data_IF_335741661234
#
_entry.id   IF_335741661234
#
_cell.length_a   1.000
_cell.length_b   1.000
_cell.length_c   1.000
_cell.angle_alpha   90.00
_cell.angle_beta   90.00
_cell.angle_gamma   90.00
#
_symmetry.space_group_name_H-M   'P 1'
#
loop_
_entity.id
_entity.type
_entity.pdbx_description
1 polymer ?
#
# COMPACT_ATOMS: atom_id res chain seq x y z
N UNK A 1 3.24 2.59 1.04
CA UNK A 1 2.57 3.20 1.08
C UNK A 1 2.37 4.44 2.15
N UNK A 2 2.49 5.51 1.42
CA UNK A 2 2.25 6.45 2.66
C UNK A 2 1.40 7.19 2.66
N UNK A 3 0.70 8.06 4.03
CA UNK A 3 -0.39 8.65 4.64
C UNK A 3 -0.18 9.12 6.00
N UNK A 4 -1.06 10.39 5.77
CA UNK A 4 -0.56 11.39 6.67
C UNK A 4 -0.93 11.11 8.16
N UNK A 5 0.19 10.79 9.60
CA UNK A 5 -0.43 9.99 10.15
C UNK A 5 0.33 11.51 11.60
N UNK A 6 -0.25 11.54 13.03
CA UNK A 6 0.58 12.21 13.86
C UNK A 6 0.87 11.04 14.86
N UNK A 7 1.85 11.71 15.82
CA UNK A 7 3.14 10.91 17.01
C UNK A 7 1.42 10.02 17.37
N UNK A 8 1.69 8.68 17.50
CA UNK A 8 1.09 8.17 18.07
C UNK A 8 2.22 7.55 19.22
N UNK A 9 1.31 6.75 20.39
CA UNK A 9 2.51 6.01 21.44
C UNK A 9 2.45 5.06 21.09
N UNK A 10 3.33 4.02 20.72
CA UNK A 10 2.40 2.22 20.32
C UNK A 10 2.47 1.40 21.81
N UNK A 11 1.99 1.90 22.54
CA UNK A 11 2.19 0.97 24.02
C UNK A 11 1.17 -0.21 23.93
N UNK A 12 0.07 -0.19 22.87
CA UNK A 12 -0.50 -1.40 22.34
C UNK A 12 0.15 -1.96 20.98
N UNK A 13 0.85 -2.95 21.07
CA UNK A 13 1.12 -3.79 19.65
C UNK A 13 -0.15 -4.06 19.35
N UNK A 14 -0.60 -3.55 18.41
CA UNK A 14 -1.87 -3.80 17.54
C UNK A 14 -0.97 -4.73 16.37
N UNK A 15 -1.14 -5.39 15.47
CA UNK A 15 -0.11 -6.78 15.15
C UNK A 15 -0.61 -6.07 13.45
N UNK A 16 -1.73 -5.42 13.09
CA UNK A 16 -1.44 -5.26 12.04
C UNK A 16 -1.04 -3.35 11.67
N UNK A 17 -0.58 -2.86 12.65
CA UNK A 17 0.31 -1.49 12.26
C UNK A 17 1.64 -1.38 13.30
N UNK A 18 1.84 -2.59 13.55
CA UNK A 18 2.91 -2.69 14.67
C UNK A 18 4.25 -2.07 13.98
N UNK A 19 4.52 -1.95 12.50
CA UNK A 19 5.37 -1.93 11.93
C UNK A 19 5.46 -0.17 10.85
N UNK A 20 4.50 0.04 11.13
CA UNK A 20 3.99 1.68 10.77
C UNK A 20 4.70 2.73 11.75
N UNK A 21 5.91 3.24 11.40
CA UNK A 21 6.70 4.48 11.90
C UNK A 21 6.05 5.42 11.46
N UNK A 22 5.61 6.41 12.29
CA UNK A 22 5.51 7.99 12.08
C UNK A 22 7.03 8.77 12.03
N UNK A 23 7.12 9.58 10.74
CA UNK A 23 8.12 10.44 11.09
C UNK A 23 8.55 11.79 11.24
N UNK A 24 8.40 12.58 12.43
CA UNK A 24 8.40 13.69 12.49
C UNK A 24 8.96 15.14 11.22
N UNK A 25 7.83 15.97 11.52
CA UNK A 25 7.65 16.75 10.51
C UNK A 25 6.52 17.71 10.77
N UNK A 26 5.97 19.13 10.05
CA UNK A 26 5.71 19.81 10.27
C UNK A 26 4.08 19.36 9.64
N UNK A 27 3.93 18.67 8.76
CA UNK A 27 2.89 17.87 7.94
C UNK A 27 3.48 16.05 7.96
N UNK A 28 2.48 15.22 8.79
CA UNK A 28 2.85 14.41 9.63
C UNK A 28 2.55 12.96 8.86
N UNK A 29 3.51 12.07 8.56
CA UNK A 29 3.55 10.88 7.66
C UNK A 29 3.67 9.79 8.56
N UNK A 30 2.77 8.69 8.12
CA UNK A 30 2.69 7.27 8.29
C UNK A 30 3.33 6.57 7.02
N UNK A 31 4.15 5.58 7.76
CA UNK A 31 4.26 4.52 6.55
C UNK A 31 3.85 2.93 6.37
N UNK A 32 3.29 2.92 5.58
CA UNK A 32 2.38 1.26 5.49
C UNK A 32 3.63 0.38 4.31
N UNK A 33 4.43 0.08 5.60
CA UNK A 33 5.54 -1.13 4.84
C UNK A 33 4.81 -2.40 4.33
N UNK A 34 5.39 -3.23 3.06
CA UNK A 34 5.05 -4.25 2.49
C UNK A 34 4.95 -5.54 2.99
N UNK A 35 4.43 -5.76 4.15
CA UNK A 35 4.90 -6.86 5.58
C UNK A 35 4.36 -8.10 5.03
N UNK A 36 3.03 -8.02 4.36
CA UNK A 36 1.52 -8.69 3.91
C UNK A 36 2.21 -9.32 2.83
N UNK A 37 3.25 -9.12 2.12
CA UNK A 37 3.61 -9.75 0.66
C UNK A 37 4.75 -10.93 0.75
N UNK A 38 5.71 -10.80 1.79
CA UNK A 38 6.23 -11.65 2.07
C UNK A 38 6.13 -12.96 2.64
N UNK A 39 5.53 -12.63 3.43
CA UNK A 39 5.01 -14.04 4.52
C UNK A 39 3.55 -14.78 3.79
N UNK A 40 2.99 -14.10 2.50
CA UNK A 40 2.23 -14.51 1.46
C UNK A 40 2.79 -14.99 0.38
N UNK A 41 3.77 -14.77 -0.12
CA UNK A 41 4.59 -15.60 -0.91
C UNK A 41 5.39 -16.69 -0.76
N UNK A 42 5.82 -16.94 0.53
CA UNK A 42 6.21 -18.08 1.08
C UNK A 42 5.30 -19.32 1.24
N UNK A 43 4.32 -18.99 1.67
CA UNK A 43 2.98 -19.72 1.37
C UNK A 43 2.31 -20.50 0.01
N UNK A 44 2.57 -19.54 -1.05
CA UNK A 44 1.99 -19.34 -2.31
C UNK A 44 3.35 -20.49 -3.28
N UNK A 45 2.34 -21.51 -3.97
CA UNK A 45 3.08 -21.93 -4.38
C UNK A 45 3.74 -21.72 -5.78
N UNK A 46 3.50 -21.12 -6.22
CA UNK A 46 4.24 -20.04 -7.74
C UNK A 46 5.34 -19.21 -7.34
N UNK A 47 5.62 -19.22 -5.91
CA UNK A 47 6.75 -18.45 -5.27
C UNK A 47 6.76 -16.58 -5.86
N UNK A 48 8.05 -16.09 -5.88
CA UNK A 48 8.28 -14.83 -5.86
C UNK A 48 8.19 -14.36 -7.33
N UNK A 49 8.87 -15.46 -8.26
CA UNK A 49 8.75 -14.96 -9.69
C UNK A 49 7.29 -15.06 -10.53
N UNK A 50 6.64 -15.96 -9.90
CA UNK A 50 5.23 -15.79 -10.43
C UNK A 50 4.76 -14.48 -10.17
N UNK A 51 4.72 -14.17 -9.08
CA UNK A 51 4.12 -12.91 -8.91
C UNK A 51 5.02 -11.42 -9.29
N UNK A 52 6.02 -11.64 -9.72
CA UNK A 52 7.01 -10.73 -10.83
C UNK A 52 6.29 -10.64 -12.13
N UNK A 53 5.85 -11.67 -12.77
CA UNK A 53 5.70 -12.28 -13.93
C UNK A 53 4.35 -11.14 -13.90
N UNK A 54 3.05 -11.84 -13.24
CA UNK A 54 1.66 -11.33 -12.99
C UNK A 54 1.99 -9.72 -12.93
N UNK A 55 2.44 -9.19 -12.00
CA UNK A 55 2.89 -7.91 -11.69
C UNK A 55 3.53 -6.65 -13.21
N UNK A 56 4.16 -7.72 -14.32
CA UNK A 56 4.94 -7.22 -14.92
C UNK A 56 3.79 -6.83 -16.06
N UNK A 57 2.67 -7.13 -16.09
CA UNK A 57 1.84 -7.19 -16.95
C UNK A 57 0.90 -5.78 -17.21
N UNK A 58 0.42 -4.99 -18.09
CA UNK A 58 -0.39 -4.07 -17.83
C UNK A 58 -1.33 -4.22 -17.03
N UNK A 59 -2.50 -4.66 -16.68
CA UNK A 59 -3.52 -5.34 -15.78
C UNK A 59 -3.23 -6.68 -15.42
N UNK A 60 -3.56 -6.59 -14.31
CA UNK A 60 -3.76 -7.95 -13.54
C UNK A 60 -4.63 -9.02 -14.62
N UNK A 61 -4.19 -10.37 -14.24
CA UNK A 61 -5.12 -11.06 -15.02
C UNK A 61 -6.27 -11.85 -14.39
N UNK A 62 -6.88 -12.52 -15.16
CA UNK A 62 -7.78 -13.60 -14.84
C UNK A 62 -8.88 -12.86 -14.22
N UNK A 63 -10.24 -13.48 -13.28
CA UNK A 63 -10.88 -12.86 -12.73
C UNK A 63 -10.78 -12.81 -10.89
N UNK A 64 -11.67 -11.94 -10.30
CA UNK A 64 -11.77 -11.94 -8.73
C UNK A 64 -11.40 -12.93 -8.12
N UNK A 65 -10.97 -13.42 -7.06
CA UNK A 65 -11.09 -14.46 -6.42
C UNK A 65 -11.98 -14.25 -5.45
N UNK A 66 -12.39 -15.77 -4.87
CA UNK A 66 -13.14 -15.65 -3.62
C UNK A 66 -12.19 -15.52 -2.50
N UNK A 67 -12.47 -14.21 -1.43
CA UNK A 67 -11.71 -14.45 -0.31
C UNK A 67 -11.63 -15.30 0.69
N UNK A 68 -12.60 -16.01 0.99
CA UNK A 68 -12.54 -16.91 1.64
C UNK A 68 -12.06 -18.28 1.81
N UNK A 69 -11.24 -18.40 0.55
CA UNK A 69 -10.04 -19.50 -0.03
C UNK A 69 -9.15 -19.81 1.05
N UNK A 70 -8.89 -20.31 1.70
CA UNK A 70 -7.70 -20.57 2.72
C UNK A 70 -6.76 -20.66 1.76
N UNK A 71 -6.47 -21.19 0.98
CA UNK A 71 -4.64 -21.44 0.04
C UNK A 71 -5.25 -20.56 -1.49
N UNK A 72 -3.95 -19.65 -1.40
CA UNK A 72 -4.10 -18.76 -2.75
C UNK A 72 -3.65 -19.79 -4.22
N UNK A 73 -4.83 -19.10 -4.46
CA UNK A 73 -5.36 -20.21 -5.86
C UNK A 73 -4.63 -19.74 -7.19
N UNK A 74 -4.18 -18.95 -7.29
CA UNK A 74 -3.22 -17.62 -7.91
C UNK A 74 -2.47 -16.88 -7.56
N UNK A 75 -2.15 -15.72 -8.63
CA UNK A 75 -0.85 -14.89 -8.38
C UNK A 75 -1.96 -13.65 -8.02
N UNK A 76 -2.93 -13.45 -8.58
CA UNK A 76 -4.12 -12.86 -8.49
C UNK A 76 -4.52 -13.01 -7.17
N UNK A 77 -5.09 -13.67 -6.75
CA UNK A 77 -5.63 -14.36 -5.51
C UNK A 77 -4.49 -13.75 -3.98
N UNK A 78 -3.52 -13.84 -4.64
CA UNK A 78 -2.53 -13.13 -3.57
C UNK A 78 -2.47 -11.87 -3.58
N UNK A 79 -2.21 -11.28 -4.70
CA UNK A 79 -2.25 -9.82 -4.78
C UNK A 79 -3.52 -8.57 -4.25
N UNK A 80 -4.80 -9.37 -4.19
CA UNK A 80 -6.29 -9.52 -4.10
C UNK A 80 -5.98 -9.50 -2.35
N UNK A 81 -5.68 -10.35 -1.87
CA UNK A 81 -5.47 -11.11 -0.64
C UNK A 81 -4.21 -9.69 0.25
N UNK A 82 -3.48 -9.41 -0.49
CA UNK A 82 -2.37 -8.62 0.16
C UNK A 82 -3.28 -7.26 0.48
N UNK A 83 -3.63 -6.56 -0.89
CA UNK A 83 -4.37 -5.42 -0.96
C UNK A 83 -5.23 -5.66 0.19
N UNK A 84 -6.51 -6.39 0.24
CA UNK A 84 -6.88 -6.47 1.36
C UNK A 84 -6.25 -5.85 2.72
N UNK A 85 -5.52 -6.82 3.28
CA UNK A 85 -5.11 -6.70 4.48
C UNK A 85 -4.31 -4.88 4.44
N UNK A 86 -3.88 -4.06 3.44
CA UNK A 86 -3.05 -3.18 3.49
C UNK A 86 -3.97 -2.32 3.51
N UNK A 87 -5.53 -2.46 2.50
CA UNK A 87 -7.13 -1.79 2.96
C UNK A 87 -7.28 -1.80 4.40
N UNK A 88 -7.04 -3.14 4.96
CA UNK A 88 -7.70 -2.68 6.62
C UNK A 88 -6.98 -2.28 6.89
N UNK A 89 -5.20 -2.15 7.30
CA UNK A 89 -4.44 -1.32 7.86
C UNK A 89 -4.58 0.25 7.63
N UNK A 90 -4.91 0.79 6.37
CA UNK A 90 -5.52 2.17 5.98
C UNK A 90 -6.44 2.18 6.65
N UNK A 91 -7.85 1.60 6.84
CA UNK A 91 -8.79 1.94 7.93
C UNK A 91 -8.48 1.84 8.99
N UNK A 92 -7.69 1.39 9.76
CA UNK A 92 -7.24 1.08 10.36
C UNK A 92 -6.35 2.77 11.09
N UNK A 93 -5.61 2.49 10.19
CA UNK A 93 -4.64 4.39 10.87
C UNK A 93 -5.70 5.20 11.43
N UNK A 94 -6.95 5.46 10.99
CA UNK A 94 -7.96 6.50 11.25
C UNK A 94 -8.55 6.39 12.69
N UNK A 95 -8.27 5.34 13.13
CA UNK A 95 -8.53 4.69 14.57
C UNK A 95 -7.06 4.97 15.27
N UNK A 96 -6.40 5.18 14.99
CA UNK A 96 -4.96 5.80 15.61
C UNK A 96 -4.81 7.29 15.92
N UNK A 97 -5.52 8.16 14.86
CA UNK A 97 -5.87 9.76 14.62
C UNK A 97 -5.17 10.44 13.53
N UNK A 98 -4.86 9.29 12.50
CA UNK A 98 -4.33 9.50 11.37
C UNK A 98 -5.26 10.47 10.12
N UNK A 99 -5.15 11.19 9.77
CA UNK A 99 -6.12 11.98 8.99
C UNK A 99 -6.02 11.64 7.56
N UNK A 100 -7.50 11.36 6.87
CA UNK A 100 -7.15 10.69 5.77
C UNK A 100 -6.81 12.14 4.90
N UNK A 101 -5.84 11.77 3.71
CA UNK A 101 -4.78 12.18 3.05
C UNK A 101 -4.12 11.34 1.58
N UNK A 102 -3.65 12.21 0.63
CA UNK A 102 -3.26 11.12 -0.34
C UNK A 102 -2.60 10.18 0.06
N UNK A 103 -2.70 9.41 -0.93
CA UNK A 103 -2.10 7.45 -0.50
C UNK A 103 -0.99 7.57 -1.86
N UNK A 104 0.42 7.80 -1.01
CA UNK A 104 1.67 7.88 -1.94
C UNK A 104 1.99 6.35 -2.53
N UNK A 105 2.56 6.10 -3.69
CA UNK A 105 3.34 4.60 -3.86
C UNK A 105 4.37 4.74 -4.24
N UNK A 106 5.56 3.90 -3.19
CA UNK A 106 6.47 4.19 -3.69
C UNK A 106 7.82 2.91 -2.94
N UNK A 107 8.78 3.00 -3.87
CA UNK A 107 9.78 1.33 -3.68
C UNK A 107 9.42 0.86 -5.24
N UNK A 108 10.21 -0.62 -4.93
CA UNK A 108 9.97 -1.58 -5.99
C UNK A 108 8.65 -1.82 -6.58
N UNK A 109 7.42 -1.66 -5.94
CA UNK A 109 6.34 -2.05 -6.61
C UNK A 109 5.65 -1.00 -6.78
N UNK A 110 6.23 0.41 -6.70
CA UNK A 110 5.48 1.74 -7.42
C UNK A 110 5.75 1.23 -8.66
N UNK A 111 6.38 0.69 -9.45
CA UNK A 111 6.30 0.45 -10.83
C UNK A 111 5.77 -0.40 -11.58
N UNK A 112 5.00 -0.96 -11.22
CA UNK A 112 3.94 -1.83 -11.54
C UNK A 112 2.58 -1.53 -11.59
N UNK A 113 2.40 -1.01 -12.97
CA UNK A 113 0.63 -0.48 -13.10
C UNK A 113 -0.28 -1.43 -12.71
N UNK A 114 -0.37 -2.59 -13.27
CA UNK A 114 -1.36 -3.72 -12.65
C UNK A 114 -1.65 -3.62 -11.23
N UNK A 115 -0.61 -3.80 -10.60
CA UNK A 115 -0.60 -3.68 -8.89
C UNK A 115 -1.26 -2.41 -8.24
N UNK A 116 -0.60 -1.53 -8.95
CA UNK A 116 -1.38 -0.22 -8.54
C UNK A 116 -3.02 -0.15 -9.04
N UNK A 117 -3.62 -0.21 -9.81
CA UNK A 117 -4.75 -0.32 -10.56
C UNK A 117 -5.47 -0.77 -9.42
N UNK A 118 -4.76 -2.21 -9.09
CA UNK A 118 -5.71 -3.20 -8.53
C UNK A 118 -5.93 -2.66 -7.02
N UNK A 119 -4.96 -2.13 -6.56
CA UNK A 119 -4.48 -1.13 -4.70
C UNK A 119 -5.93 0.20 -5.07
N UNK A 120 -5.66 0.75 -6.34
CA UNK A 120 -6.53 2.16 -6.15
C UNK A 120 -7.90 1.25 -6.15
N UNK A 121 -8.34 0.07 -6.80
CA UNK A 121 -9.78 0.11 -6.44
C UNK A 121 -10.39 -0.39 -5.55
N UNK A 122 -9.32 -1.35 -5.12
CA UNK A 122 -9.57 -2.06 -4.28
C UNK A 122 -9.80 -1.03 -2.46
N UNK A 123 -9.03 0.20 -2.40
CA UNK A 123 -8.65 1.68 -1.76
C UNK A 123 -9.97 2.00 -1.91
N UNK A 124 -10.94 1.99 -3.12
CA UNK A 124 -11.63 3.04 -3.75
C UNK A 124 -11.17 4.44 -3.78
N UNK A 125 -9.77 4.46 -4.02
CA UNK A 125 -9.24 6.09 -4.09
C UNK A 125 -8.02 5.91 -4.89
N UNK A 126 -7.80 7.61 -4.90
CA UNK A 126 -6.79 7.35 -6.36
C UNK A 126 -5.39 6.86 -5.45
N UNK A 127 -4.30 6.79 -6.10
CA UNK A 127 -3.21 6.68 -5.79
C UNK A 127 -2.05 7.29 -6.78
N UNK A 128 -0.99 8.03 -6.00
CA UNK A 128 -0.14 8.85 -6.52
C UNK A 128 1.38 8.26 -6.12
N UNK A 129 1.62 8.36 -7.89
CA UNK A 129 3.21 7.90 -7.84
C UNK A 129 3.99 9.41 -8.03
N UNK A 130 5.11 9.46 -7.48
CA UNK A 130 6.13 10.03 -8.05
C UNK A 130 7.10 9.63 -8.93
N UNK A 131 7.61 10.34 -9.84
CA UNK A 131 8.32 10.54 -10.75
C UNK A 131 9.99 9.52 -10.14
N UNK A 132 10.27 10.70 -9.14
CA UNK A 132 11.41 10.07 -8.49
C UNK A 132 11.34 8.66 -7.70
N UNK A 133 12.92 7.58 -8.06
CA UNK A 133 12.41 6.53 -7.77
C UNK A 133 13.10 6.33 -6.87
N UNK A 134 14.21 7.51 -6.37
CA UNK A 134 14.65 6.85 -5.02
C UNK A 134 14.58 8.16 -3.74
N UNK A 135 13.36 7.56 -3.60
CA UNK A 135 12.75 8.72 -2.85
C UNK A 135 13.20 8.26 -0.92
N UNK A 136 13.83 7.22 -0.55
CA UNK A 136 14.15 7.56 0.32
C UNK A 136 15.84 7.81 0.33
N UNK A 137 16.60 8.09 -0.45
CA UNK A 137 17.88 8.81 -0.38
C UNK A 137 17.44 9.78 -0.75
N UNK A 138 16.47 10.79 -1.57
CA UNK A 138 16.10 12.27 -1.41
C UNK A 138 15.66 12.45 -0.15
N UNK A 139 14.76 11.81 0.29
CA UNK A 139 14.18 12.03 1.99
C UNK A 139 15.81 11.99 2.65
N UNK A 140 16.41 11.44 3.17
CA UNK A 140 17.66 11.13 3.73
C UNK A 140 18.74 12.67 3.22
N UNK A 141 18.76 12.93 2.26
CA UNK A 141 19.05 14.30 1.59
C UNK A 141 18.86 15.35 1.80
N UNK A 142 17.16 15.99 1.87
CA UNK A 142 16.53 16.59 2.00
C UNK A 142 16.59 16.56 3.71
N UNK A 143 16.81 16.22 4.91
CA UNK A 143 16.93 16.09 5.89
C UNK A 143 18.55 16.16 6.33
N UNK A 144 19.33 16.37 5.51
CA UNK A 144 20.69 16.60 5.56
C UNK A 144 20.55 17.82 5.42
N UNK A 145 20.02 18.53 4.27
CA UNK A 145 20.14 19.91 4.24
C UNK A 145 19.34 20.66 5.06
N UNK A 146 18.38 20.45 5.37
CA UNK A 146 17.64 21.13 6.84
C UNK A 146 18.70 21.24 8.03
N UNK A 147 19.02 19.83 8.43
CA UNK A 147 20.31 19.74 9.38
C UNK A 147 21.71 20.72 9.22
N UNK A 148 21.56 21.53 8.05
CA UNK A 148 22.47 22.63 7.67
C UNK A 148 22.12 23.76 7.68
N UNK A 149 20.78 24.07 7.80
CA UNK A 149 20.06 25.68 7.87
C UNK A 149 19.92 25.40 6.74
N UNK A 150 20.44 24.41 5.27
CA UNK A 150 19.29 24.99 3.74
C UNK A 150 18.03 24.50 3.86
N UNK A 151 17.55 25.36 3.34
CA UNK A 151 16.05 25.20 2.62
C UNK A 151 16.32 24.47 1.64
N UNK A 152 15.66 23.04 1.51
CA UNK A 152 15.28 21.92 0.74
C UNK A 152 14.70 21.72 0.30
N UNK A 153 13.89 22.35 -1.29
CA UNK A 153 12.39 22.07 -2.10
C UNK A 153 12.34 21.12 -3.02
N UNK A 154 11.72 20.18 -2.89
CA UNK A 154 11.31 18.72 -3.87
C UNK A 154 10.16 19.16 -4.25
N UNK A 155 10.44 19.11 -6.22
CA UNK A 155 9.32 19.30 -6.81
C UNK A 155 9.70 17.92 -7.68
N UNK A 156 8.30 17.70 -8.24
CA UNK A 156 8.59 16.43 -9.21
C UNK A 156 7.30 16.09 -9.30
N UNK A 157 6.93 15.40 -10.68
CA UNK A 157 6.00 14.93 -11.56
C UNK A 157 5.18 14.06 -10.29
N UNK A 158 3.91 14.04 -10.20
CA UNK A 158 3.09 12.87 -9.86
C UNK A 158 2.27 12.25 -10.92
N UNK A 159 2.40 11.47 -10.95
CA UNK A 159 1.05 10.38 -11.78
C UNK A 159 0.16 9.88 -11.07
N UNK A 160 -0.88 9.73 -11.34
CA UNK A 160 -2.49 9.32 -10.63
C UNK A 160 -2.91 8.36 -11.13
N UNK A 161 -3.01 6.84 -10.36
CA UNK A 161 -3.57 5.95 -10.84
C UNK A 161 -4.91 5.81 -10.01
N UNK A 162 -6.20 5.85 -11.43
CA UNK A 162 -7.78 6.35 -10.58
C UNK A 162 -8.10 4.73 -10.21
N UNK A 163 -8.70 4.49 -9.54
CA UNK A 163 -9.67 3.30 -9.48
C UNK A 163 -10.29 3.11 -10.49
N UNK A 164 -10.53 1.44 -10.89
CA UNK A 164 -11.40 0.97 -11.59
C UNK A 164 -12.89 0.71 -11.23
N UNK A 165 -14.17 1.57 -11.79
CA UNK A 165 -14.97 1.37 -11.47
C UNK A 165 -15.57 0.26 -11.21
N UNK A 166 -15.15 -0.35 -11.98
CA UNK A 166 -16.24 -1.86 -12.42
C UNK A 166 -15.81 -2.83 -10.67
N UNK A 167 -14.04 -2.57 -10.51
CA UNK A 167 -13.61 -3.19 -9.49
C UNK A 167 -13.96 -2.73 -7.97
N UNK A 168 -13.91 -1.51 -8.26
CA UNK A 168 -14.61 -0.97 -6.79
C UNK A 168 -15.84 -1.25 -6.09
N UNK A 169 -16.99 -1.42 -7.11
CA UNK A 169 -17.76 -2.69 -6.98
C UNK A 169 -17.93 -4.16 -6.98
N UNK A 170 -17.32 -4.69 -7.15
CA UNK A 170 -16.58 -6.08 -7.28
C UNK A 170 -16.02 -6.00 -5.68
N UNK A 171 -14.44 -5.45 -5.48
CA UNK A 171 -13.79 -5.27 -4.72
C UNK A 171 -14.63 -4.90 -3.05
N UNK A 172 -15.64 -3.72 -3.20
CA UNK A 172 -16.39 -3.45 -2.19
C UNK A 172 -16.96 -4.67 -1.53
N UNK A 173 -18.00 -5.66 -2.48
CA UNK A 173 -18.76 -6.99 -1.99
C UNK A 173 -17.72 -7.91 -1.55
N UNK A 174 -16.68 -7.78 -2.28
CA UNK A 174 -15.95 -8.87 -1.30
C UNK A 174 -14.52 -8.33 -0.42
N UNK A 175 -14.55 -7.28 -0.16
CA UNK A 175 -13.85 -6.93 0.89
C UNK A 175 -14.56 -6.93 2.20
N UNK A 176 -16.42 -6.68 2.37
CA UNK A 176 -16.96 -6.76 3.25
C UNK A 176 -16.67 -8.54 3.54
N UNK A 177 -16.76 -9.47 2.34
CA UNK A 177 -16.60 -11.04 2.56
C UNK A 177 -15.10 -11.22 3.40
N UNK A 178 -14.16 -10.61 2.91
CA UNK A 178 -12.99 -11.01 3.44
C UNK A 178 -13.05 -10.26 5.05
N UNK A 179 -13.58 -9.39 5.62
CA UNK A 179 -13.94 -9.12 6.90
C UNK A 179 -14.33 -9.64 7.81
N UNK A 180 -15.97 -10.53 7.64
CA UNK A 180 -16.57 -11.56 7.67
C UNK A 180 -15.54 -13.17 8.48
N UNK A 181 -14.59 -13.60 7.26
CA UNK A 181 -13.99 -14.37 7.85
C UNK A 181 -12.68 -14.25 8.30
N UNK A 182 -12.11 -13.27 8.97
CA UNK A 182 -10.95 -12.99 9.89
C UNK A 182 -11.25 -12.04 10.84
N UNK A 183 -12.37 -12.53 11.57
CA UNK A 183 -13.11 -12.12 12.86
C UNK A 183 -13.36 -13.32 13.62
#
# INVERSE_FOLDING_TARGET
IYGDAPRFETTAFDPQIAFTASIEGPEKVGCLGVFEFTGAVNKFSGGMEAIRREMALPKISGTPADPALSRFATERHLLEWATFNARRMLEKLERYGVPEGPVYATGGWSRSRALLELRASIFGREIYVPEERELSVLGAALFAAEATGQKATFDTSVSIIEPDSAWMTVYGDLYGQFLEHRN
#
